data_IF_838835711870
#
_entry.id   IF_838835711870
#
_cell.length_a   1.000
_cell.length_b   1.000
_cell.length_c   1.000
_cell.angle_alpha   90.00
_cell.angle_beta   90.00
_cell.angle_gamma   90.00
#
_symmetry.space_group_name_H-M   'P 1'
#
loop_
_entity.id
_entity.type
_entity.pdbx_description
1 polymer ?
#
# COMPACT_ATOMS: atom_id res chain seq x y z
N UNK A 1 7.61 1.03 -0.41
CA UNK A 1 8.76 0.21 0.83
C UNK A 1 8.62 -0.84 1.17
N UNK A 2 7.31 -2.28 1.15
CA UNK A 2 7.13 -3.57 1.40
C UNK A 2 8.31 -4.05 0.71
N UNK A 3 8.52 -4.04 -0.30
CA UNK A 3 9.62 -4.62 -1.41
C UNK A 3 10.80 -4.34 -1.04
N UNK A 4 11.19 -3.02 -0.54
CA UNK A 4 12.55 -2.67 -0.04
C UNK A 4 12.94 -3.59 1.43
N UNK A 5 12.24 -3.17 2.19
CA UNK A 5 12.56 -4.51 3.41
C UNK A 5 12.63 -5.53 2.84
N UNK A 6 11.43 -6.25 2.28
CA UNK A 6 12.18 -7.66 2.08
C UNK A 6 13.08 -8.25 1.08
N UNK A 7 14.13 -6.94 0.34
CA UNK A 7 14.90 -7.25 -0.42
C UNK A 7 16.39 -6.54 0.49
N UNK A 8 16.24 -5.42 1.28
CA UNK A 8 17.34 -5.05 2.14
C UNK A 8 17.64 -6.08 3.88
N UNK A 9 16.58 -6.49 4.30
CA UNK A 9 16.42 -7.32 5.54
C UNK A 9 17.36 -8.57 5.43
N UNK A 10 18.03 -8.66 6.15
CA UNK A 10 18.95 -10.42 6.12
C UNK A 10 17.84 -11.15 6.08
N UNK A 11 16.55 -10.78 7.15
CA UNK A 11 15.89 -12.21 7.60
C UNK A 11 15.11 -12.06 7.18
N UNK A 12 14.19 -13.32 6.37
CA UNK A 12 12.77 -13.17 6.06
C UNK A 12 12.19 -14.14 6.50
N UNK A 13 10.97 -13.84 7.45
CA UNK A 13 9.94 -15.08 7.70
C UNK A 13 9.00 -15.15 7.12
N UNK A 14 8.95 -16.60 6.55
CA UNK A 14 8.05 -17.61 5.93
C UNK A 14 7.31 -18.41 6.73
N UNK A 15 5.93 -19.05 6.02
CA UNK A 15 5.59 -19.99 6.25
C UNK A 15 5.94 -20.80 5.89
N UNK A 16 6.20 -22.46 6.54
CA UNK A 16 6.49 -23.35 5.82
C UNK A 16 5.96 -24.75 5.84
N UNK A 17 6.06 -25.48 5.22
CA UNK A 17 5.17 -26.86 5.20
C UNK A 17 4.57 -27.24 6.76
N UNK A 18 5.71 -26.70 7.68
CA UNK A 18 5.27 -26.88 8.71
C UNK A 18 6.39 -25.88 10.01
N UNK A 19 5.46 -25.54 10.55
CA UNK A 19 5.81 -24.34 10.92
C UNK A 19 6.17 -22.59 10.62
N UNK A 20 7.27 -22.06 10.82
CA UNK A 20 7.75 -21.33 10.30
C UNK A 20 9.18 -21.55 10.11
N UNK A 21 9.65 -20.45 8.77
CA UNK A 21 11.27 -20.82 8.29
C UNK A 21 11.72 -19.38 8.24
N UNK A 22 12.87 -19.07 8.65
CA UNK A 22 13.58 -17.94 8.55
C UNK A 22 14.84 -18.16 7.82
N UNK A 23 14.24 -17.38 6.53
CA UNK A 23 15.87 -16.64 5.25
C UNK A 23 16.67 -16.48 5.50
N UNK A 24 18.16 -16.53 5.70
CA UNK A 24 18.90 -15.55 5.99
C UNK A 24 19.90 -15.37 4.60
N UNK A 25 19.76 -14.46 4.32
CA UNK A 25 20.18 -13.40 3.10
C UNK A 25 20.98 -12.38 2.87
N UNK A 26 22.08 -12.20 3.28
CA UNK A 26 22.65 -10.97 3.52
C UNK A 26 23.34 -10.76 1.39
N UNK A 27 22.57 -9.50 1.84
CA UNK A 27 22.45 -8.30 0.60
C UNK A 27 24.20 -8.38 0.24
N UNK A 28 24.65 -7.90 -0.90
CA UNK A 28 26.42 -7.15 -1.03
C UNK A 28 26.73 -6.20 -0.45
N UNK A 29 25.70 -4.85 -0.61
CA UNK A 29 25.80 -4.04 0.12
C UNK A 29 25.79 -4.13 1.70
N UNK A 30 25.70 -4.94 2.49
CA UNK A 30 25.67 -5.74 3.83
C UNK A 30 26.68 -6.41 4.24
N UNK A 31 27.55 -6.85 3.14
CA UNK A 31 28.67 -7.38 3.07
C UNK A 31 29.75 -6.63 3.92
N UNK A 32 29.97 -5.24 3.00
CA UNK A 32 30.99 -4.20 3.61
C UNK A 32 31.15 -4.12 4.83
N UNK A 33 29.38 -3.83 5.67
CA UNK A 33 29.79 -3.55 6.86
C UNK A 33 29.95 -4.74 7.51
N UNK A 34 30.21 -5.96 7.12
CA UNK A 34 30.55 -7.21 7.98
C UNK A 34 31.79 -7.32 7.69
N UNK A 35 32.75 -6.51 7.44
CA UNK A 35 34.06 -7.00 6.71
C UNK A 35 34.79 -7.60 5.67
N UNK A 36 33.46 -8.58 4.82
CA UNK A 36 32.66 -9.44 3.75
C UNK A 36 33.50 -9.00 2.38
N UNK A 37 34.77 -8.78 1.93
CA UNK A 37 35.19 -8.89 0.72
C UNK A 37 34.25 -8.63 -0.54
N UNK A 38 34.28 -7.66 -1.22
CA UNK A 38 33.04 -8.04 -2.49
C UNK A 38 33.21 -8.76 -3.11
N UNK A 39 33.62 -9.52 -3.42
CA UNK A 39 33.78 -10.91 -4.32
C UNK A 39 34.22 -12.15 -3.43
N UNK A 40 34.26 -12.13 -2.09
CA UNK A 40 34.39 -13.02 -0.81
C UNK A 40 33.08 -13.98 -0.52
N UNK A 41 33.28 -15.18 -0.62
CA UNK A 41 32.01 -16.18 -0.20
C UNK A 41 32.13 -15.75 1.03
N UNK A 42 30.88 -15.86 1.63
CA UNK A 42 30.37 -15.40 3.18
C UNK A 42 31.75 -16.52 3.85
N UNK A 43 32.61 -16.01 4.22
CA UNK A 43 33.66 -17.22 5.53
C UNK A 43 32.66 -18.15 6.45
N UNK A 44 33.41 -19.21 6.13
CA UNK A 44 32.21 -20.35 7.15
C UNK A 44 31.91 -19.89 8.46
N UNK A 45 32.76 -19.55 9.26
CA UNK A 45 32.84 -18.82 10.94
C UNK A 45 32.02 -17.73 10.80
N UNK A 46 31.74 -16.82 9.80
CA UNK A 46 30.80 -15.57 9.76
C UNK A 46 29.73 -15.84 9.75
N UNK A 47 29.56 -16.87 8.84
CA UNK A 47 27.91 -17.53 8.49
C UNK A 47 27.92 -18.44 10.08
N UNK A 48 28.53 -19.42 9.79
CA UNK A 48 28.68 -19.91 11.35
C UNK A 48 27.63 -19.05 12.70
N UNK A 49 28.64 -17.98 12.95
CA UNK A 49 28.17 -17.18 13.90
C UNK A 49 26.70 -16.38 13.71
N UNK A 50 26.12 -16.03 12.78
CA UNK A 50 25.10 -15.42 12.16
C UNK A 50 24.02 -16.51 12.73
N UNK A 51 23.89 -17.60 11.86
CA UNK A 51 22.90 -18.83 12.53
C UNK A 51 23.03 -19.15 13.31
N UNK A 52 24.37 -19.43 14.51
CA UNK A 52 23.93 -19.20 15.86
C UNK A 52 23.28 -18.09 16.71
N UNK A 53 23.42 -16.81 16.20
CA UNK A 53 22.69 -15.87 16.36
C UNK A 53 21.38 -15.92 16.17
N UNK A 54 20.91 -16.21 15.19
CA UNK A 54 19.37 -16.15 14.88
C UNK A 54 18.95 -17.62 15.95
N UNK A 55 19.45 -18.80 16.13
CA UNK A 55 18.88 -19.76 16.94
C UNK A 55 19.18 -19.15 18.23
N UNK A 56 20.32 -18.31 19.05
CA UNK A 56 19.84 -17.53 20.16
C UNK A 56 19.06 -16.87 20.37
N UNK A 57 18.41 -15.53 19.53
CA UNK A 57 17.84 -14.85 19.50
C UNK A 57 16.31 -15.49 19.38
N UNK A 58 15.95 -16.38 18.37
CA UNK A 58 14.34 -17.18 18.39
C UNK A 58 14.40 -18.29 19.93
N UNK A 59 15.20 -18.69 20.24
CA UNK A 59 14.90 -19.61 21.22
C UNK A 59 15.29 -18.57 22.66
N UNK A 60 15.42 -17.38 22.76
CA UNK A 60 15.10 -16.43 23.89
C UNK A 60 13.66 -15.98 24.05
N UNK A 61 12.81 -16.26 23.00
CA UNK A 61 11.07 -16.44 22.54
C UNK A 61 10.69 -17.58 23.50
N UNK A 62 11.08 -18.57 23.56
CA UNK A 62 10.30 -19.62 24.17
C UNK A 62 10.68 -20.90 23.34
N UNK A 63 11.14 -20.51 21.67
CA UNK A 63 11.39 -22.05 21.32
C UNK A 63 12.34 -22.88 21.44
N UNK A 64 12.26 -24.30 21.41
CA UNK A 64 13.20 -25.07 21.51
C UNK A 64 13.35 -26.09 20.40
N UNK A 65 12.54 -26.22 19.36
CA UNK A 65 12.66 -26.98 18.41
C UNK A 65 13.43 -26.62 17.14
N UNK A 66 14.16 -25.58 17.09
CA UNK A 66 14.89 -24.96 15.91
C UNK A 66 15.59 -26.02 15.19
N UNK A 67 15.73 -26.05 14.38
CA UNK A 67 16.69 -26.61 12.95
C UNK A 67 17.36 -25.61 12.04
N UNK A 68 18.62 -25.42 12.65
CA UNK A 68 19.52 -24.82 11.86
C UNK A 68 19.83 -25.51 10.65
N UNK A 69 19.82 -24.84 9.54
CA UNK A 69 20.28 -25.12 8.72
C UNK A 69 21.37 -24.17 7.58
N UNK A 70 22.39 -24.33 7.80
CA UNK A 70 23.44 -22.84 7.06
C UNK A 70 23.67 -23.09 5.25
N UNK A 71 23.62 -24.64 5.22
CA UNK A 71 24.06 -24.81 3.83
C UNK A 71 22.45 -24.44 2.89
N UNK A 72 22.12 -24.48 3.67
CA UNK A 72 20.50 -24.03 2.84
C UNK A 72 19.97 -22.15 2.87
N UNK A 73 20.88 -22.23 3.89
CA UNK A 73 20.21 -20.74 4.23
C UNK A 73 18.90 -20.13 5.01
N UNK A 74 18.45 -21.60 5.99
CA UNK A 74 17.36 -21.50 6.70
C UNK A 74 17.44 -21.72 8.29
N UNK A 75 16.72 -21.22 9.01
CA UNK A 75 16.43 -21.74 10.16
C UNK A 75 15.09 -22.05 10.59
N UNK A 76 14.26 -23.34 10.73
CA UNK A 76 13.03 -23.80 10.80
C UNK A 76 12.69 -23.79 11.99
N UNK A 77 11.50 -23.60 12.64
CA UNK A 77 10.57 -23.56 13.67
C UNK A 77 9.23 -24.05 13.98
N UNK A 78 9.58 -25.42 13.85
CA UNK A 78 8.22 -26.57 13.44
C UNK A 78 6.84 -26.07 14.31
N UNK A 79 7.20 -25.75 15.62
CA UNK A 79 6.57 -25.62 16.39
C UNK A 79 5.15 -23.94 16.45
N UNK A 80 6.44 -23.11 15.73
CA UNK A 80 5.83 -21.67 15.64
C UNK A 80 4.72 -21.35 14.30
N UNK A 81 3.59 -20.65 14.77
CA UNK A 81 3.25 -20.75 14.16
C UNK A 81 2.39 -19.07 13.66
N UNK A 82 1.38 -18.84 12.60
CA UNK A 82 1.40 -17.50 12.08
C UNK A 82 1.32 -16.14 13.48
N UNK A 83 0.78 -16.73 14.38
CA UNK A 83 0.62 -15.61 16.03
C UNK A 83 2.21 -15.01 15.94
N UNK A 84 3.15 -16.60 16.09
CA UNK A 84 4.37 -15.43 16.33
C UNK A 84 5.28 -14.84 15.08
N UNK A 85 4.91 -15.17 14.44
CA UNK A 85 5.32 -14.18 13.17
C UNK A 85 6.02 -12.83 13.64
N UNK A 86 4.95 -12.13 14.08
CA UNK A 86 5.64 -10.70 14.52
C UNK A 86 6.66 -10.63 15.13
N UNK A 87 6.86 -11.62 16.78
CA UNK A 87 7.49 -11.17 17.58
C UNK A 87 8.89 -12.07 17.11
N UNK A 88 8.96 -12.84 16.54
CA UNK A 88 10.18 -14.04 15.56
C UNK A 88 10.34 -12.27 14.84
N UNK A 89 9.83 -12.21 13.73
CA UNK A 89 10.01 -10.62 12.85
C UNK A 89 11.12 -9.64 14.13
N UNK A 90 10.60 -9.61 14.99
CA UNK A 90 10.52 -8.19 15.74
C UNK A 90 12.31 -8.11 16.37
N UNK A 91 12.12 -9.62 16.82
CA UNK A 91 14.20 -10.06 17.45
C UNK A 91 14.72 -10.31 16.37
N UNK A 92 14.31 -10.65 14.86
CA UNK A 92 15.76 -10.89 13.82
C UNK A 92 15.87 -9.35 13.65
N UNK A 93 14.80 -8.68 13.75
CA UNK A 93 14.71 -7.07 13.06
C UNK A 93 16.24 -6.57 13.86
N UNK A 94 16.08 -6.53 15.36
CA UNK A 94 16.49 -5.72 16.40
C UNK A 94 18.35 -6.82 16.10
N UNK A 95 18.17 -7.97 15.94
CA UNK A 95 19.53 -9.05 15.83
C UNK A 95 20.42 -8.31 14.83
N UNK A 96 19.13 -8.18 13.76
CA UNK A 96 20.51 -7.73 12.28
C UNK A 96 20.42 -5.96 12.55
N UNK A 97 20.41 -5.23 13.17
CA UNK A 97 20.45 -3.58 13.49
C UNK A 97 21.70 -3.75 14.74
N UNK A 98 21.93 -5.43 15.16
CA UNK A 98 22.86 -4.74 16.49
C UNK A 98 24.39 -5.43 15.49
N UNK A 99 24.02 -6.16 14.57
CA UNK A 99 25.08 -6.66 13.53
C UNK A 99 25.59 -5.31 12.56
N UNK A 100 24.60 -4.19 12.67
CA UNK A 100 25.19 -3.39 11.58
C UNK A 100 24.24 -3.39 10.16
N UNK A 101 23.16 -3.55 10.12
CA UNK A 101 22.11 -4.07 9.20
C UNK A 101 21.38 -3.21 9.62
N UNK A 102 19.99 -2.95 8.48
CA UNK A 102 19.35 -1.65 8.60
C UNK A 102 17.93 -2.07 9.62
N UNK A 103 17.81 -2.96 9.30
CA UNK A 103 16.53 -3.59 10.07
C UNK A 103 15.26 -3.25 10.07
N UNK A 104 14.89 -3.07 8.87
CA UNK A 104 13.68 -2.03 7.91
C UNK A 104 12.47 -2.97 8.61
N UNK A 105 11.33 -1.81 9.34
CA UNK A 105 10.10 -2.02 9.69
C UNK A 105 9.32 -2.28 8.27
N UNK A 106 8.53 -3.37 8.13
CA UNK A 106 7.40 -3.26 7.02
C UNK A 106 6.41 -2.21 7.75
N UNK A 107 6.48 -1.48 6.76
CA UNK A 107 5.32 -0.64 6.90
C UNK A 107 3.87 -1.21 6.72
N UNK A 108 3.06 -0.65 7.75
CA UNK A 108 1.78 -0.95 7.65
C UNK A 108 0.74 -0.73 6.61
N UNK A 109 -0.54 -1.46 6.16
CA UNK A 109 -0.96 -1.49 5.17
C UNK A 109 -2.71 -1.55 5.61
N UNK A 110 -3.24 -0.58 5.07
CA UNK A 110 -4.99 -0.89 4.49
C UNK A 110 -5.19 -1.40 3.50
N UNK A 111 -6.38 -2.00 3.53
CA UNK A 111 -6.63 -2.25 2.07
C UNK A 111 -7.81 -2.31 1.57
N UNK A 112 -8.42 -1.26 0.74
CA UNK A 112 -9.27 -0.65 0.46
C UNK A 112 -9.80 -1.06 -1.75
N UNK A 113 -11.11 -1.32 -1.20
CA UNK A 113 -11.49 -1.44 -2.56
C UNK A 113 -10.93 -0.61 -3.83
N UNK A 114 -11.04 -0.85 -5.19
CA UNK A 114 -9.76 -0.63 -6.10
C UNK A 114 -10.91 0.77 -6.41
N UNK A 115 -10.34 1.72 -6.14
CA UNK A 115 -10.38 3.04 -7.22
C UNK A 115 -10.34 2.71 -8.73
N UNK A 116 -11.13 2.92 -9.70
CA UNK A 116 -10.99 3.02 -10.82
C UNK A 116 -10.67 4.67 -11.84
N UNK A 117 -10.02 4.98 -12.32
CA UNK A 117 -9.61 6.08 -13.23
C UNK A 117 -10.69 6.60 -14.08
N UNK A 118 -10.47 7.98 -14.38
CA UNK A 118 -11.83 8.44 -14.99
C UNK A 118 -12.23 7.37 -15.95
N UNK A 119 -11.33 6.92 -16.68
CA UNK A 119 -12.01 6.04 -18.18
C UNK A 119 -12.69 4.65 -17.63
N UNK A 120 -12.63 4.61 -16.02
CA UNK A 120 -13.51 3.47 -15.79
C UNK A 120 -11.95 2.06 -15.80
N UNK A 121 -11.37 2.43 -16.00
CA UNK A 121 -9.76 1.24 -15.90
C UNK A 121 -8.81 1.85 -14.79
N UNK A 122 -7.78 1.41 -14.80
CA UNK A 122 -6.71 1.63 -13.99
C UNK A 122 -6.28 2.50 -14.09
N UNK A 123 -6.38 3.59 -12.83
CA UNK A 123 -5.53 4.71 -12.86
C UNK A 123 -3.92 4.75 -12.88
N UNK A 124 -3.59 6.07 -13.85
CA UNK A 124 -2.15 5.93 -13.99
C UNK A 124 -1.62 7.34 -14.15
N UNK A 125 -0.73 7.23 -13.30
CA UNK A 125 -0.35 8.67 -13.57
C UNK A 125 0.94 9.09 -15.03
N UNK A 126 1.06 7.84 -15.91
CA UNK A 126 1.50 8.28 -16.90
C UNK A 126 0.50 8.24 -18.03
N UNK A 127 -0.96 8.47 -17.70
CA UNK A 127 -1.66 8.74 -18.59
C UNK A 127 -2.96 9.98 -18.10
N UNK A 128 -3.09 11.27 -17.72
CA UNK A 128 -2.88 12.21 -17.30
C UNK A 128 -4.96 12.06 -17.42
N UNK A 129 -4.76 12.22 -18.35
CA UNK A 129 -6.46 11.88 -18.96
C UNK A 129 -7.27 10.73 -18.55
N UNK A 130 -6.45 9.81 -17.63
CA UNK A 130 -7.40 8.76 -16.36
C UNK A 130 -7.20 9.11 -14.78
N UNK A 131 -6.60 10.28 -14.55
CA UNK A 131 -6.37 10.63 -13.37
C UNK A 131 -6.75 11.85 -13.04
N UNK A 132 -6.92 12.25 -12.33
CA UNK A 132 -7.79 13.33 -11.60
C UNK A 132 -6.58 13.35 -10.07
N UNK A 133 -5.39 14.51 -10.73
CA UNK A 133 -4.08 15.21 -9.88
C UNK A 133 -4.68 16.00 -9.23
N UNK A 134 -4.03 16.09 -7.96
CA UNK A 134 -3.90 16.98 -6.61
C UNK A 134 -3.65 18.29 -7.07
N UNK A 135 -2.83 18.54 -8.25
CA UNK A 135 -2.23 19.79 -8.38
C UNK A 135 -3.50 20.11 -9.90
N UNK A 136 -4.50 19.07 -10.40
CA UNK A 136 -5.35 20.20 -11.03
C UNK A 136 -6.45 21.15 -10.56
N UNK A 137 -6.86 22.07 -11.82
CA UNK A 137 -7.44 23.28 -11.38
C UNK A 137 -8.92 23.12 -11.50
N UNK A 138 -9.63 23.54 -11.25
CA UNK A 138 -11.23 23.31 -11.27
C UNK A 138 -11.92 22.77 -12.47
N UNK A 139 -11.01 23.88 -13.37
CA UNK A 139 -11.22 23.71 -15.32
C UNK A 139 -11.01 22.21 -15.60
N UNK A 140 -9.98 22.08 -15.58
CA UNK A 140 -9.14 21.12 -15.53
C UNK A 140 -10.02 19.64 -14.95
N UNK A 141 -10.05 19.41 -13.54
CA UNK A 141 -11.08 18.36 -12.88
C UNK A 141 -12.26 18.32 -13.13
N UNK A 142 -12.89 19.51 -13.76
CA UNK A 142 -14.46 19.51 -14.53
C UNK A 142 -14.31 18.25 -15.72
N UNK A 143 -13.60 19.51 -16.56
CA UNK A 143 -13.54 18.79 -17.96
C UNK A 143 -13.32 17.15 -18.01
N UNK A 144 -12.14 16.58 -16.92
CA UNK A 144 -12.12 14.98 -16.53
C UNK A 144 -13.52 14.55 -16.34
N UNK A 145 -14.50 15.19 -15.04
CA UNK A 145 -14.91 14.44 -14.68
C UNK A 145 -15.98 14.44 -15.58
N UNK A 146 -16.85 15.31 -16.08
CA UNK A 146 -17.81 15.20 -17.38
C UNK A 146 -17.53 14.25 -18.41
N UNK A 147 -15.88 13.72 -18.96
CA UNK A 147 -15.55 12.98 -20.05
C UNK A 147 -15.59 11.64 -18.91
N UNK A 148 -15.40 11.62 -17.37
CA UNK A 148 -15.83 10.18 -16.78
C UNK A 148 -16.61 9.13 -17.77
N UNK A 149 -15.86 7.96 -17.76
CA UNK A 149 -16.72 6.45 -17.26
C UNK A 149 -18.18 6.53 -16.17
N UNK A 150 -19.69 6.27 -16.96
CA UNK A 150 -20.41 6.52 -16.52
C UNK A 150 -20.93 4.72 -16.86
N UNK A 151 -22.05 4.92 -14.90
CA UNK A 151 -23.13 3.90 -15.05
C UNK A 151 -23.97 3.72 -16.06
N UNK A 152 -24.77 5.07 -16.34
CA UNK A 152 -26.04 5.44 -16.82
C UNK A 152 -26.46 4.33 -17.90
N UNK A 153 -27.20 4.34 -18.52
CA UNK A 153 -27.74 3.73 -19.92
C UNK A 153 -27.40 5.22 -21.03
N UNK A 154 -27.55 4.58 -21.92
CA UNK A 154 -27.47 5.22 -23.54
C UNK A 154 -28.00 6.39 -23.58
N UNK A 155 -29.61 6.43 -23.42
CA UNK A 155 -30.38 7.47 -23.57
C UNK A 155 -31.29 7.94 -21.86
N UNK A 156 -31.48 8.41 -22.02
CA UNK A 156 -32.35 9.10 -20.78
C UNK A 156 -33.53 8.60 -20.57
N UNK A 157 -34.46 8.15 -21.64
CA UNK A 157 -35.44 7.17 -21.48
C UNK A 157 -35.40 5.94 -20.93
N UNK A 158 -34.14 5.20 -21.39
CA UNK A 158 -33.44 3.96 -20.73
C UNK A 158 -32.99 4.28 -19.34
N UNK A 159 -32.25 5.28 -19.25
CA UNK A 159 -31.94 5.49 -18.00
C UNK A 159 -33.00 5.69 -16.62
N UNK A 160 -33.88 6.51 -17.19
CA UNK A 160 -35.01 6.81 -16.24
C UNK A 160 -35.91 5.19 -16.25
N UNK A 161 -35.80 4.85 -16.78
CA UNK A 161 -36.80 2.83 -17.33
C UNK A 161 -35.89 2.02 -16.19
N UNK A 162 -34.47 1.85 -16.75
CA UNK A 162 -33.80 0.83 -15.94
C UNK A 162 -32.76 1.32 -14.93
N UNK A 163 -32.60 2.79 -14.48
CA UNK A 163 -31.65 2.92 -13.68
C UNK A 163 -29.79 3.12 -14.34
N UNK A 164 -29.40 3.31 -13.85
CA UNK A 164 -27.91 3.51 -13.45
C UNK A 164 -27.43 2.11 -12.53
N UNK A 165 -25.36 1.82 -12.84
CA UNK A 165 -24.88 0.84 -12.16
C UNK A 165 -23.98 2.28 -11.10
N UNK A 166 -24.45 2.29 -10.18
CA UNK A 166 -23.36 3.38 -9.24
C UNK A 166 -21.90 2.30 -8.94
N UNK A 167 -21.78 1.07 -8.90
CA UNK A 167 -20.81 0.15 -8.85
C UNK A 167 -19.70 0.50 -9.77
N UNK A 168 -20.20 1.06 -11.34
CA UNK A 168 -19.16 1.19 -12.43
C UNK A 168 -19.29 2.66 -12.65
N UNK A 169 -20.00 3.52 -11.95
CA UNK A 169 -19.91 4.83 -12.21
C UNK A 169 -18.78 5.77 -11.40
N UNK A 170 -18.01 6.44 -12.10
CA UNK A 170 -16.90 6.88 -11.71
C UNK A 170 -16.92 7.90 -11.07
N UNK A 171 -17.83 8.91 -11.08
CA UNK A 171 -18.51 10.03 -10.19
C UNK A 171 -19.15 9.54 -8.86
N UNK A 172 -19.55 8.65 -9.03
CA UNK A 172 -20.41 8.37 -7.90
C UNK A 172 -19.23 7.42 -6.73
N UNK A 173 -18.23 6.61 -7.55
CA UNK A 173 -17.33 6.47 -6.66
C UNK A 173 -16.12 6.92 -6.09
N UNK A 174 -15.97 8.01 -6.60
CA UNK A 174 -15.16 9.43 -6.63
C UNK A 174 -15.54 10.28 -5.40
N UNK A 175 -17.11 10.72 -5.30
CA UNK A 175 -17.97 11.00 -3.91
C UNK A 175 -17.96 10.08 -3.04
N UNK A 176 -18.48 8.58 -3.36
CA UNK A 176 -18.08 7.60 -1.62
C UNK A 176 -16.55 7.26 -1.14
N UNK A 177 -15.37 8.07 -2.47
CA UNK A 177 -13.85 7.73 -1.37
C UNK A 177 -13.43 8.59 -1.37
N UNK A 178 -13.61 9.91 -1.72
CA UNK A 178 -12.87 11.07 -1.52
C UNK A 178 -13.46 12.67 -1.03
N UNK A 179 -14.64 12.44 -1.41
CA UNK A 179 -15.38 13.71 -1.54
C UNK A 179 -16.88 14.09 -0.57
N UNK A 180 -17.05 12.44 -0.34
CA UNK A 180 -18.54 12.74 0.28
C UNK A 180 -18.56 12.16 2.03
N UNK A 181 -18.36 12.60 3.13
CA UNK A 181 -18.29 12.00 4.21
C UNK A 181 -19.93 11.78 4.90
N UNK A 182 -21.03 11.97 4.32
CA UNK A 182 -22.18 11.60 4.69
C UNK A 182 -22.64 10.39 3.95
N UNK A 183 -22.20 9.49 4.56
CA UNK A 183 -23.11 7.96 4.14
C UNK A 183 -24.62 7.99 4.06
N UNK A 184 -25.43 8.83 4.70
CA UNK A 184 -26.67 8.56 4.79
C UNK A 184 -26.83 9.23 3.40
N UNK A 185 -26.35 10.26 2.70
CA UNK A 185 -26.37 10.65 1.70
C UNK A 185 -25.98 9.89 0.36
N UNK A 186 -24.91 9.29 0.81
CA UNK A 186 -24.23 8.87 0.02
C UNK A 186 -25.47 7.14 -0.52
N UNK A 187 -26.26 6.66 0.39
CA UNK A 187 -26.82 5.68 0.35
C UNK A 187 -28.38 6.20 -0.49
N UNK A 188 -28.52 8.08 -0.37
CA UNK A 188 -29.84 8.50 -0.97
C UNK A 188 -29.44 8.09 -2.67
N UNK A 189 -28.12 8.98 -2.95
CA UNK A 189 -27.64 8.93 -4.39
C UNK A 189 -27.60 7.37 -4.82
N UNK A 190 -26.89 6.37 -3.97
CA UNK A 190 -27.03 5.18 -4.65
C UNK A 190 -28.43 4.76 -4.97
N UNK A 191 -29.26 4.50 -4.52
CA UNK A 191 -30.17 4.75 -4.54
C UNK A 191 -31.34 5.31 -5.77
N UNK A 192 -31.14 6.55 -5.89
CA UNK A 192 -31.70 7.27 -6.89
C UNK A 192 -31.07 7.40 -8.26
N UNK A 193 -29.95 6.80 -8.11
CA UNK A 193 -29.66 6.56 -9.63
C UNK A 193 -29.65 4.80 -10.00
N UNK A 194 -30.22 4.05 -8.84
CA UNK A 194 -30.26 2.78 -9.15
C UNK A 194 -32.03 2.88 -9.80
N UNK A 195 -32.62 3.63 -9.28
CA UNK A 195 -33.51 3.74 -10.01
C UNK A 195 -34.18 4.97 -10.94
N UNK A 196 -32.94 5.40 -11.74
CA UNK A 196 -33.59 6.24 -12.68
C UNK A 196 -33.87 7.71 -12.10
N UNK A 197 -33.69 8.02 -10.90
CA UNK A 197 -34.19 9.35 -11.00
C UNK A 197 -33.05 10.05 -10.95
N UNK A 198 -32.10 9.77 -10.47
CA UNK A 198 -30.82 10.39 -10.72
C UNK A 198 -30.05 10.34 -12.34
N UNK A 199 -29.77 11.25 -13.16
CA UNK A 199 -29.07 11.05 -14.35
C UNK A 199 -27.51 11.18 -13.66
N UNK A 200 -27.08 10.36 -14.64
CA UNK A 200 -25.36 10.33 -15.14
C UNK A 200 -24.65 11.54 -14.67
N UNK A 201 -25.33 12.50 -15.45
CA UNK A 201 -25.01 13.84 -15.77
C UNK A 201 -25.03 14.95 -14.35
N UNK A 202 -26.26 14.65 -13.50
CA UNK A 202 -26.30 15.22 -12.47
C UNK A 202 -25.70 14.67 -11.30
N UNK A 203 -25.39 13.33 -11.34
CA UNK A 203 -24.44 12.91 -10.24
C UNK A 203 -22.94 13.12 -10.76
N UNK A 204 -22.55 13.41 -12.33
CA UNK A 204 -21.45 13.76 -12.61
C UNK A 204 -21.20 15.58 -11.85
N UNK A 205 -22.39 16.55 -12.29
CA UNK A 205 -22.09 17.66 -11.60
C UNK A 205 -21.98 17.65 -10.06
N UNK A 206 -23.16 16.67 -9.41
CA UNK A 206 -22.23 16.70 -8.04
C UNK A 206 -21.12 16.39 -7.85
N UNK A 207 -20.31 15.51 -8.00
CA UNK A 207 -19.00 14.91 -8.04
C UNK A 207 -18.11 16.15 -8.54
N UNK A 208 -18.33 17.12 -9.24
CA UNK A 208 -17.56 18.49 -9.73
C UNK A 208 -17.35 19.56 -8.61
N UNK A 209 -18.51 19.88 -8.31
CA UNK A 209 -18.92 20.91 -7.11
C UNK A 209 -17.94 20.48 -5.92
N UNK A 210 -18.18 19.58 -5.47
CA UNK A 210 -17.51 18.64 -4.54
C UNK A 210 -15.68 18.44 -5.04
N UNK A 211 -14.96 17.87 -6.31
CA UNK A 211 -13.90 17.94 -6.14
C UNK A 211 -13.34 19.30 -6.44
N UNK A 212 -14.19 20.68 -7.18
CA UNK A 212 -13.34 21.52 -7.03
C UNK A 212 -13.42 22.92 -5.99
N UNK A 213 -14.40 22.22 -5.14
CA UNK A 213 -13.86 22.79 -3.77
C UNK A 213 -12.81 22.50 -3.06
N UNK A 214 -13.00 20.90 -2.53
CA UNK A 214 -11.83 20.25 -2.24
C UNK A 214 -10.49 20.35 -2.94
N UNK A 215 -10.49 20.73 -3.96
CA UNK A 215 -9.28 21.01 -4.72
C UNK A 215 -8.93 22.59 -4.40
N UNK A 216 -9.81 23.52 -4.28
CA UNK A 216 -9.56 24.80 -4.27
C UNK A 216 -8.81 24.95 -2.73
N UNK A 217 -9.68 24.40 -1.46
CA UNK A 217 -9.19 24.17 -0.31
C UNK A 217 -7.90 23.41 -0.13
N UNK A 218 -7.52 22.24 -0.80
CA UNK A 218 -5.90 22.12 -0.91
C UNK A 218 -5.46 23.25 -1.37
N UNK A 219 -5.48 23.66 -2.21
CA UNK A 219 -4.71 24.72 -2.82
C UNK A 219 -4.63 25.45 -2.28
N UNK A 220 -5.21 26.52 -1.09
CA UNK A 220 -5.20 27.18 -0.64
C UNK A 220 -4.18 26.96 1.00
N UNK A 221 -4.65 25.57 1.24
CA UNK A 221 -3.77 25.26 2.44
C UNK A 221 -2.28 25.16 2.58
N UNK A 222 -2.18 24.60 1.20
CA UNK A 222 -0.72 24.11 0.40
C UNK A 222 -0.09 25.44 0.41
N UNK A 223 -0.37 26.80 0.21
CA UNK A 223 -0.25 28.11 -0.18
C UNK A 223 0.08 28.37 1.35
N UNK A 224 -0.62 28.77 1.89
CA UNK A 224 -0.85 28.87 3.47
C UNK A 224 0.59 28.24 4.32
N UNK A 225 1.06 26.97 3.90
CA UNK A 225 2.16 25.93 4.61
C UNK A 225 3.21 26.08 3.86
N UNK A 226 3.27 26.61 2.67
CA UNK A 226 4.66 26.48 1.98
C UNK A 226 5.70 26.79 2.33
N UNK A 227 5.48 27.65 3.42
CA UNK A 227 6.79 28.46 4.22
C UNK A 227 7.22 27.34 5.44
N UNK A 228 6.46 26.51 5.87
CA UNK A 228 6.95 25.45 6.31
C UNK A 228 8.08 24.21 5.86
N UNK A 229 7.59 23.97 4.53
CA UNK A 229 8.51 22.87 3.59
C UNK A 229 10.43 23.15 4.01
N UNK A 230 10.41 24.37 4.08
CA UNK A 230 12.03 24.58 4.56
C UNK A 230 12.53 24.18 6.13
N UNK A 231 11.50 23.80 6.73
CA UNK A 231 12.21 23.32 7.97
C UNK A 231 12.48 22.40 7.98
N UNK A 232 11.64 21.15 7.25
CA UNK A 232 12.00 19.96 6.58
C UNK A 232 13.20 19.71 6.05
N UNK A 233 14.16 20.93 5.64
CA UNK A 233 15.35 20.63 5.07
C UNK A 233 16.65 20.90 5.55
N UNK A 234 16.07 21.44 7.10
CA UNK A 234 17.04 21.66 8.02
C UNK A 234 17.65 20.71 8.70
#
# INVERSE_FOLDING_TARGET
TRGLASKTNWFNVTQAKMGLQIGVSIQEDNRKVMGIEPNGRVNKDVRKNIFSQVVQSVSSLGFSDIISNPKHGTVNIPSATLRDKGSIKMALLRLERSMGGLGLLSPSSTYHRFAVGMTGDKMSSSKPKTTLFLSDNSETAEKKIKKSFSGGQATIEEHRRLGGDPDKDVAYQYMMYFFEEDDAFLAELNQSYRSGKLLAGEMKQMCIDRACEWLSNLSELKDQTSHLVDNFFQ
#
